data_IF_286185429967
#
_entry.id   IF_286185429967
#
_cell.length_a   1.000
_cell.length_b   1.000
_cell.length_c   1.000
_cell.angle_alpha   90.00
_cell.angle_beta   90.00
_cell.angle_gamma   90.00
#
_symmetry.space_group_name_H-M   'P 1'
#
loop_
_entity.id
_entity.type
_entity.pdbx_description
1 polymer ?
#
# COMPACT_ATOMS: atom_id res chain seq x y z
N UNK A 1 9.78 -5.30 29.41
CA UNK A 1 11.33 -5.10 28.63
C UNK A 1 11.28 -4.93 27.14
N UNK A 2 11.19 -3.14 26.87
CA UNK A 2 11.60 -2.87 25.56
C UNK A 2 12.67 -3.75 24.56
N UNK A 3 11.70 -4.36 23.87
CA UNK A 3 12.62 -5.23 23.01
C UNK A 3 13.06 -4.58 21.79
N UNK A 4 14.88 -4.69 22.72
CA UNK A 4 16.14 -4.16 21.86
C UNK A 4 16.25 -4.60 20.78
N UNK A 5 16.50 -3.70 19.37
CA UNK A 5 15.84 -3.84 18.36
C UNK A 5 17.15 -4.55 17.58
N UNK A 6 17.37 -5.56 17.15
CA UNK A 6 18.59 -6.35 16.85
C UNK A 6 19.11 -5.11 15.42
N UNK A 7 20.71 -5.14 15.51
CA UNK A 7 20.85 -4.57 14.21
C UNK A 7 20.37 -5.32 12.91
N UNK A 8 20.07 -6.62 13.13
CA UNK A 8 19.73 -7.41 11.78
C UNK A 8 18.24 -6.78 11.72
N UNK A 9 17.36 -6.86 12.50
CA UNK A 9 16.39 -6.38 12.11
C UNK A 9 15.72 -5.26 12.08
N UNK A 10 16.88 -4.14 12.07
CA UNK A 10 16.86 -2.34 11.91
C UNK A 10 17.32 -2.66 10.46
N UNK A 11 18.23 -3.27 9.74
CA UNK A 11 18.80 -3.30 8.45
C UNK A 11 17.82 -4.27 7.56
N UNK A 12 17.08 -5.03 7.79
CA UNK A 12 15.71 -5.83 7.74
C UNK A 12 14.74 -4.88 6.65
N UNK A 13 14.46 -3.67 7.89
CA UNK A 13 13.32 -2.65 8.34
C UNK A 13 13.76 -1.53 7.04
N UNK A 14 15.13 -1.34 7.27
CA UNK A 14 15.56 -0.31 6.10
C UNK A 14 15.40 -0.98 4.26
N UNK A 15 15.57 -2.11 4.67
CA UNK A 15 15.41 -2.77 3.27
C UNK A 15 14.21 -2.78 3.12
N UNK A 16 13.27 -2.91 3.97
CA UNK A 16 11.64 -3.40 3.41
C UNK A 16 11.34 -1.79 2.86
N UNK A 17 11.61 -0.39 3.50
CA UNK A 17 10.75 0.60 3.63
C UNK A 17 11.72 1.45 2.13
N UNK A 18 13.01 0.67 1.23
CA UNK A 18 13.75 1.34 0.81
C UNK A 18 12.86 0.51 -0.72
N UNK A 19 12.77 -0.66 -0.18
CA UNK A 19 11.99 -1.72 -1.35
C UNK A 19 10.73 -1.41 -2.08
N UNK A 20 9.66 -1.09 -1.04
CA UNK A 20 8.28 -0.71 -0.95
C UNK A 20 8.29 0.97 -1.47
N UNK A 21 9.42 1.65 -1.07
CA UNK A 21 9.09 3.43 -1.49
C UNK A 21 9.63 3.57 -2.37
N UNK A 22 10.69 2.82 -3.39
CA UNK A 22 11.16 2.41 -4.64
C UNK A 22 10.27 1.94 -5.28
N UNK A 23 9.09 1.04 -4.96
CA UNK A 23 8.44 0.55 -6.00
C UNK A 23 7.61 1.66 -6.45
N UNK A 24 7.11 2.70 -6.07
CA UNK A 24 6.24 3.94 -6.70
C UNK A 24 6.45 4.59 -7.92
N UNK A 25 7.73 4.76 -8.13
CA UNK A 25 8.30 5.27 -9.22
C UNK A 25 8.35 4.13 -10.62
N UNK A 26 8.90 2.95 -9.72
CA UNK A 26 8.63 1.62 -10.68
C UNK A 26 7.55 1.36 -11.43
N UNK A 27 6.33 1.11 -10.53
CA UNK A 27 5.19 1.05 -10.82
C UNK A 27 5.03 1.90 -11.74
N UNK A 28 4.89 3.52 -11.61
CA UNK A 28 4.93 4.75 -12.46
C UNK A 28 5.76 4.43 -14.00
N UNK A 29 6.77 3.96 -13.85
CA UNK A 29 7.12 3.93 -14.99
C UNK A 29 6.90 2.82 -15.83
N UNK A 30 6.49 1.31 -15.10
CA UNK A 30 5.93 1.00 -15.18
C UNK A 30 4.01 0.30 -16.08
N UNK A 31 3.57 1.57 -15.80
CA UNK A 31 2.17 2.49 -16.38
C UNK A 31 2.64 3.31 -17.57
N UNK A 32 3.81 4.12 -17.46
CA UNK A 32 4.05 5.19 -18.82
C UNK A 32 3.33 5.02 -19.92
N UNK A 33 3.56 4.09 -20.25
CA UNK A 33 2.68 3.64 -22.09
C UNK A 33 1.98 2.56 -22.28
N UNK A 34 1.84 1.77 -21.09
CA UNK A 34 1.07 0.47 -20.57
C UNK A 34 -0.21 0.97 -20.04
N UNK A 35 -1.25 -0.19 -20.62
CA UNK A 35 -2.38 -0.23 -19.51
C UNK A 35 -1.89 -0.79 -18.46
N UNK A 36 -2.72 -0.33 -17.33
CA UNK A 36 -2.18 -0.30 -15.89
C UNK A 36 -2.65 -1.06 -15.36
N UNK A 37 -4.11 -1.38 -15.36
CA UNK A 37 -4.39 -2.77 -14.99
C UNK A 37 -3.94 -3.63 -15.05
N UNK A 38 -3.82 -4.07 -16.52
CA UNK A 38 -3.14 -5.22 -17.33
C UNK A 38 -1.59 -5.43 -16.84
N UNK A 39 -0.94 -4.32 -16.28
CA UNK A 39 0.33 -4.39 -15.66
C UNK A 39 0.04 -4.75 -14.64
N UNK A 40 -0.81 -4.40 -13.73
CA UNK A 40 -0.76 -4.85 -12.38
C UNK A 40 -1.04 -6.95 -12.63
N UNK A 41 -2.31 -7.24 -13.25
CA UNK A 41 -2.54 -8.20 -13.78
C UNK A 41 -1.11 -9.20 -13.93
N UNK A 42 -0.08 -8.54 -14.58
CA UNK A 42 1.19 -9.53 -15.16
C UNK A 42 1.60 -9.27 -13.63
N UNK A 43 1.76 -8.37 -12.98
CA UNK A 43 2.70 -8.60 -11.77
C UNK A 43 1.66 -9.30 -10.76
N UNK A 44 0.71 -9.66 -10.63
CA UNK A 44 -0.11 -10.31 -9.99
C UNK A 44 0.00 -11.88 -10.04
N UNK A 45 -0.26 -12.12 -11.50
CA UNK A 45 0.34 -13.43 -11.94
C UNK A 45 1.38 -14.16 -11.72
N UNK A 46 2.69 -13.46 -11.66
CA UNK A 46 3.58 -13.86 -10.91
C UNK A 46 3.57 -13.92 -9.30
N UNK A 47 3.44 -12.99 -8.90
CA UNK A 47 2.83 -12.98 -7.62
C UNK A 47 2.40 -14.33 -6.67
N UNK A 48 1.27 -14.13 -7.45
CA UNK A 48 0.60 -15.51 -6.89
C UNK A 48 1.18 -16.58 -6.99
N UNK A 49 2.45 -17.15 -7.50
CA UNK A 49 2.62 -18.41 -8.39
C UNK A 49 3.80 -18.29 -7.15
N UNK A 50 4.57 -17.00 -6.79
CA UNK A 50 5.67 -17.10 -6.00
C UNK A 50 5.42 -17.00 -4.68
N UNK A 51 3.83 -16.93 -4.45
CA UNK A 51 3.35 -17.16 -3.23
C UNK A 51 3.06 -18.77 -2.91
N UNK A 52 2.49 -19.22 -3.72
CA UNK A 52 2.38 -20.76 -4.36
C UNK A 52 3.37 -21.53 -3.70
N UNK A 53 4.82 -20.76 -4.40
CA UNK A 53 5.45 -21.83 -4.15
C UNK A 53 6.80 -21.60 -2.25
N UNK A 54 6.28 -20.38 -2.04
CA UNK A 54 6.58 -19.78 -0.69
C UNK A 54 5.58 -20.47 0.34
N UNK A 55 4.31 -20.25 0.20
CA UNK A 55 3.04 -21.58 1.08
C UNK A 55 3.65 -22.90 0.93
N UNK A 56 4.22 -23.72 0.10
CA UNK A 56 4.47 -24.88 -0.17
C UNK A 56 5.81 -24.93 0.60
N UNK A 57 6.61 -24.45 0.15
CA UNK A 57 7.97 -24.35 1.01
C UNK A 57 7.88 -24.72 2.64
N UNK A 58 7.11 -23.60 2.60
CA UNK A 58 6.78 -23.54 4.16
C UNK A 58 5.62 -24.55 5.07
N UNK A 59 5.61 -25.80 4.04
CA UNK A 59 5.02 -26.92 4.34
C UNK A 59 3.16 -26.32 4.98
N UNK A 60 3.20 -24.98 4.10
CA UNK A 60 1.78 -24.60 4.23
C UNK A 60 0.56 -25.33 3.25
N UNK A 61 -0.54 -25.99 3.78
CA UNK A 61 -1.65 -25.91 2.58
C UNK A 61 -2.25 -25.21 2.53
N UNK A 62 -2.60 -24.74 0.84
CA UNK A 62 -3.59 -23.52 0.60
C UNK A 62 -5.22 -23.71 1.00
N UNK A 63 -5.57 -24.96 1.36
CA UNK A 63 -6.70 -25.16 1.55
C UNK A 63 -7.45 -24.14 2.80
N UNK A 64 -8.57 -23.60 2.76
CA UNK A 64 -9.17 -22.53 3.90
C UNK A 64 -10.67 -23.16 3.48
N UNK A 65 -11.00 -23.01 5.08
CA UNK A 65 -12.52 -23.66 5.63
C UNK A 65 -13.24 -22.97 4.68
N UNK A 66 -14.41 -24.22 4.71
CA UNK A 66 -15.55 -23.34 3.38
C UNK A 66 -16.36 -22.52 4.54
N UNK A 67 -16.37 -22.05 5.70
CA UNK A 67 -16.57 -21.24 7.14
C UNK A 67 -15.69 -19.90 6.76
N UNK A 68 -14.72 -19.97 6.51
CA UNK A 68 -14.01 -18.85 6.71
C UNK A 68 -14.07 -18.06 4.91
N UNK A 69 -14.53 -18.53 3.94
CA UNK A 69 -14.52 -17.79 2.64
C UNK A 69 -15.01 -16.49 2.55
N UNK A 70 -16.16 -16.27 2.98
CA UNK A 70 -17.08 -14.67 3.38
C UNK A 70 -15.85 -14.00 4.02
N UNK A 71 -15.64 -14.29 5.14
CA UNK A 71 -14.45 -13.07 5.83
C UNK A 71 -13.07 -12.99 4.88
N UNK A 72 -12.82 -13.88 4.50
CA UNK A 72 -11.47 -13.77 3.31
C UNK A 72 -11.78 -13.10 2.16
N UNK A 73 -13.12 -13.22 1.70
CA UNK A 73 -13.36 -12.53 0.40
C UNK A 73 -13.57 -10.98 1.03
N UNK A 74 -13.95 -10.65 1.93
CA UNK A 74 -14.22 -9.24 2.18
C UNK A 74 -12.90 -8.82 2.29
N UNK A 75 -12.12 -9.70 3.01
CA UNK A 75 -10.64 -9.12 3.70
C UNK A 75 -10.05 -8.78 2.07
N UNK A 76 -10.03 -9.88 1.10
CA UNK A 76 -8.98 -9.65 0.05
C UNK A 76 -10.09 -8.45 -0.95
N UNK A 77 -11.13 -8.19 -1.00
CA UNK A 77 -11.67 -7.28 -1.31
C UNK A 77 -11.38 -5.63 -1.14
N UNK A 78 -11.24 -5.82 0.57
CA UNK A 78 -11.08 -4.51 0.92
C UNK A 78 -8.91 -4.41 1.10
N UNK A 79 -8.47 -5.20 1.18
CA UNK A 79 -6.98 -4.77 1.20
C UNK A 79 -6.43 -4.72 0.28
N UNK A 80 -6.91 -5.92 -1.09
CA UNK A 80 -6.02 -5.78 -2.34
C UNK A 80 -6.75 -5.78 -3.48
N UNK A 81 -8.22 -6.07 -3.64
CA UNK A 81 -8.45 -6.45 -5.14
C UNK A 81 -8.80 -4.17 -5.17
N UNK A 82 -9.30 -3.75 -4.11
CA UNK A 82 -9.69 -2.41 -4.63
C UNK A 82 -8.42 -1.33 -4.11
N UNK A 83 -7.96 -1.97 -3.86
CA UNK A 83 -6.26 -0.98 -3.25
C UNK A 83 -5.28 -1.21 -4.46
N UNK A 84 -5.55 -2.59 -5.07
CA UNK A 84 -4.54 -2.53 -6.32
C UNK A 84 -4.85 -1.89 -7.49
N UNK A 85 -6.45 -2.06 -7.83
CA UNK A 85 -7.29 -1.68 -8.77
C UNK A 85 -7.05 0.13 -9.23
N UNK A 86 -7.60 0.58 -8.07
CA UNK A 86 -7.68 2.03 -7.73
C UNK A 86 -6.05 2.73 -7.50
N UNK A 87 -5.42 1.92 -6.68
CA UNK A 87 -4.04 2.60 -7.04
C UNK A 87 -2.79 3.15 -8.16
N UNK A 88 -3.29 1.48 -8.86
CA UNK A 88 -2.54 1.72 -10.11
C UNK A 88 -3.09 2.83 -10.80
N UNK A 89 -4.44 2.97 -11.33
CA UNK A 89 -5.16 4.26 -12.01
C UNK A 89 -4.71 5.63 -11.47
N UNK A 90 -4.55 5.48 -9.70
CA UNK A 90 -4.08 6.80 -9.29
C UNK A 90 -2.68 6.99 -9.74
N UNK A 91 -1.47 6.13 -9.43
CA UNK A 91 -0.63 6.00 -9.82
C UNK A 91 -0.23 6.43 -11.71
N UNK A 92 -1.09 5.95 -12.26
CA UNK A 92 -1.10 6.30 -13.99
C UNK A 92 -1.63 7.83 -13.92
N UNK A 93 -2.09 8.62 -13.08
CA UNK A 93 -2.44 9.94 -13.54
C UNK A 93 -1.79 11.03 -12.76
N UNK A 94 -1.02 10.32 -11.46
CA UNK A 94 -0.46 11.16 -10.49
C UNK A 94 1.44 10.89 -10.89
N UNK A 95 1.79 11.75 -10.08
CA UNK A 95 3.36 11.74 -9.88
C UNK A 95 3.55 10.97 -8.94
N UNK A 96 4.56 9.56 -8.93
CA UNK A 96 5.25 8.80 -8.37
C UNK A 96 5.04 9.21 -6.77
N UNK A 97 5.82 10.45 -6.38
CA UNK A 97 5.41 10.94 -4.76
C UNK A 97 4.26 11.15 -4.56
N UNK A 98 3.46 12.07 -5.21
CA UNK A 98 2.16 11.93 -4.89
C UNK A 98 1.06 10.97 -4.40
N UNK A 99 0.92 9.89 -5.33
CA UNK A 99 0.57 8.91 -5.13
C UNK A 99 1.27 8.25 -4.42
N UNK A 100 2.55 8.22 -3.55
CA UNK A 100 2.81 8.03 -2.32
C UNK A 100 2.35 8.11 -1.58
N UNK A 101 2.88 9.82 -0.97
CA UNK A 101 1.88 10.79 0.02
C UNK A 101 0.41 10.37 0.17
N UNK A 102 -0.48 10.07 -0.63
CA UNK A 102 -1.89 9.73 -0.45
C UNK A 102 -2.25 8.35 -0.24
N UNK A 103 -1.54 7.21 -1.11
CA UNK A 103 -1.38 5.93 -0.61
C UNK A 103 -0.61 5.90 1.02
N UNK A 104 -0.10 6.59 1.36
CA UNK A 104 0.36 6.31 2.69
C UNK A 104 -0.52 7.19 3.67
N UNK A 105 -1.77 8.00 3.49
CA UNK A 105 -2.75 8.38 4.40
C UNK A 105 -3.54 7.03 4.98
N UNK A 106 -3.56 5.69 4.15
CA UNK A 106 -4.11 4.30 4.88
C UNK A 106 -3.89 4.57 6.40
N UNK A 107 -3.29 4.74 7.16
CA UNK A 107 -3.00 4.05 9.01
C UNK A 107 -4.22 5.27 9.42
N UNK A 108 -4.56 6.66 8.75
CA UNK A 108 -5.45 7.14 9.10
C UNK A 108 -7.03 6.73 9.23
N UNK A 109 -6.88 6.46 7.85
CA UNK A 109 -8.26 5.93 7.60
C UNK A 109 -8.30 4.35 8.40
N UNK A 110 -7.46 3.77 8.70
CA UNK A 110 -7.39 2.86 9.67
C UNK A 110 -8.36 2.95 10.79
N UNK A 111 -7.63 4.14 11.81
CA UNK A 111 -8.13 5.04 12.73
C UNK A 111 -9.20 5.37 12.96
N UNK A 112 -9.83 5.96 11.57
CA UNK A 112 -10.99 6.18 11.88
C UNK A 112 -12.28 5.42 11.75
N UNK A 113 -11.82 4.59 10.68
CA UNK A 113 -12.56 3.05 10.75
C UNK A 113 -13.29 2.51 11.81
N UNK A 114 -11.71 2.44 12.95
CA UNK A 114 -11.76 1.97 14.34
C UNK A 114 -12.51 3.17 15.13
N UNK A 115 -12.47 4.26 14.81
CA UNK A 115 -13.35 4.70 16.02
C UNK A 115 -14.98 4.70 14.90
N UNK A 116 -15.45 5.31 14.03
CA UNK A 116 -16.34 5.26 13.35
C UNK A 116 -17.05 4.00 13.37
N UNK A 117 -16.27 2.77 13.08
CA UNK A 117 -17.01 1.26 13.19
C UNK A 117 -17.36 0.58 14.32
N UNK A 118 -15.88 0.39 14.98
CA UNK A 118 -15.48 -0.49 15.82
C UNK A 118 -15.66 0.17 17.36
N UNK A 119 -16.24 1.62 17.54
CA UNK A 119 -16.29 2.26 18.81
C UNK A 119 -15.15 2.54 19.60
N UNK A 120 -13.78 2.37 19.01
CA UNK A 120 -12.33 2.79 19.23
C UNK A 120 -12.22 3.95 20.04
N UNK A 121 -11.65 4.41 21.08
CA UNK A 121 -11.36 5.66 21.41
C UNK A 121 -10.44 6.54 20.84
N UNK A 122 -10.80 7.61 20.33
CA UNK A 122 -10.33 9.17 19.51
C UNK A 122 -9.56 9.48 20.77
N UNK A 123 -7.75 9.53 21.00
CA UNK A 123 -7.25 10.69 21.80
C UNK A 123 -7.02 11.69 20.96
N UNK A 124 -6.51 12.66 21.61
CA UNK A 124 -6.69 13.83 21.15
C UNK A 124 -5.19 13.76 19.82
N UNK A 125 -4.45 13.24 20.17
CA UNK A 125 -3.34 12.59 18.85
C UNK A 125 -3.79 12.12 17.84
N UNK A 126 -4.87 11.56 18.02
CA UNK A 126 -5.41 11.03 16.72
C UNK A 126 -6.21 11.71 16.09
N UNK A 127 -7.06 12.69 16.72
CA UNK A 127 -7.73 13.98 16.05
C UNK A 127 -7.09 14.83 15.54
N UNK A 128 -5.55 14.92 15.80
CA UNK A 128 -4.86 16.23 15.30
C UNK A 128 -3.84 15.48 13.94
N UNK A 129 -3.65 14.13 13.73
CA UNK A 129 -3.14 13.48 12.80
C UNK A 129 -4.54 13.48 11.66
N UNK A 130 -5.36 12.85 12.20
CA UNK A 130 -7.15 13.04 10.58
C UNK A 130 -6.93 14.17 10.37
N UNK A 131 -7.19 15.57 11.25
CA UNK A 131 -6.92 17.00 10.88
C UNK A 131 -5.62 17.00 10.13
N UNK A 132 -4.15 16.84 10.12
CA UNK A 132 -3.23 16.66 9.32
C UNK A 132 -3.38 15.88 7.76
N UNK A 133 -4.13 14.51 8.07
CA UNK A 133 -4.11 14.16 6.81
C UNK A 133 -5.01 14.15 5.92
N UNK A 134 -6.21 15.25 6.51
CA UNK A 134 -7.43 15.45 5.54
C UNK A 134 -6.92 17.15 5.14
N UNK A 135 -6.03 17.77 5.81
CA UNK A 135 -5.45 19.10 5.49
C UNK A 135 -4.41 18.51 4.01
N UNK A 136 -3.50 17.76 4.45
CA UNK A 136 -2.38 17.06 3.29
C UNK A 136 -3.48 17.11 1.68
N UNK A 137 -5.03 16.45 2.45
CA UNK A 137 -5.69 15.53 1.15
C UNK A 137 -6.53 16.98 0.35
N UNK A 138 -6.90 17.66 0.87
CA UNK A 138 -7.26 18.86 0.67
C UNK A 138 -6.50 19.61 -0.06
N UNK A 139 -5.48 19.84 0.46
CA UNK A 139 -4.01 20.79 0.05
C UNK A 139 -3.75 19.61 -1.36
N UNK A 140 -3.96 19.14 -1.77
CA UNK A 140 -3.32 18.32 -3.15
C UNK A 140 -4.26 18.46 -3.68
N UNK A 141 -5.49 18.58 -3.42
CA UNK A 141 -6.77 18.20 -4.30
C UNK A 141 -6.90 20.00 -4.71
N UNK A 142 -6.81 20.47 -4.27
CA UNK A 142 -6.37 22.00 -4.44
C UNK A 142 -5.61 22.36 -5.20
N UNK A 143 -4.65 21.76 -5.39
CA UNK A 143 -3.39 21.95 -6.48
C UNK A 143 -3.80 21.57 -7.03
N UNK A 144 -4.55 20.33 -7.62
CA UNK A 144 -4.89 19.78 -8.86
C UNK A 144 -5.93 20.24 -9.28
N UNK A 145 -6.89 21.26 -8.74
CA UNK A 145 -8.34 21.47 -9.07
C UNK A 145 -8.06 23.25 -9.71
N UNK A 146 -6.55 23.66 -9.17
CA UNK A 146 -6.40 24.83 -10.16
C UNK A 146 -5.48 24.91 -11.04
N UNK A 147 -4.71 23.66 -11.24
CA UNK A 147 -4.48 23.43 -12.38
C UNK A 147 -5.48 23.23 -13.80
N UNK A 148 -5.04 23.63 -15.09
CA UNK A 148 -6.13 23.70 -15.90
C UNK A 148 -7.13 22.27 -16.15
N UNK A 149 -5.70 21.69 -16.47
CA UNK A 149 -6.02 20.02 -16.21
C UNK A 149 -6.72 19.12 -15.68
N UNK A 150 -7.42 20.24 -14.54
CA UNK A 150 -7.68 19.20 -13.15
C UNK A 150 -8.04 18.03 -13.54
N UNK A 151 -7.70 16.77 -13.30
CA UNK A 151 -8.01 15.61 -12.84
C UNK A 151 -8.36 15.15 -11.55
N UNK A 152 -8.75 15.82 -10.80
CA UNK A 152 -9.03 15.16 -9.24
C UNK A 152 -9.15 13.81 -9.25
N UNK A 153 -9.45 12.62 -10.18
CA UNK A 153 -9.22 11.69 -10.33
C UNK A 153 -8.30 9.92 -9.89
N UNK A 154 -7.30 11.14 -10.56
CA UNK A 154 -6.10 10.51 -9.41
C UNK A 154 -5.66 10.52 -7.73
N UNK A 155 -6.26 11.77 -7.31
CA UNK A 155 -6.24 11.42 -5.87
C UNK A 155 -7.55 10.88 -5.83
N UNK A 156 -8.26 10.88 -6.05
CA UNK A 156 -9.88 10.13 -5.84
C UNK A 156 -9.57 8.63 -5.53
N UNK A 157 -9.10 8.49 -6.49
CA UNK A 157 -8.39 6.52 -6.69
C UNK A 157 -7.33 6.55 -5.63
N UNK A 158 -6.18 7.04 -5.28
CA UNK A 158 -5.42 7.07 -4.53
C UNK A 158 -6.19 6.87 -2.89
N UNK A 159 -6.77 8.10 -2.04
CA UNK A 159 -8.13 7.76 -1.63
C UNK A 159 -8.84 6.66 -1.19
N UNK A 160 -9.23 6.87 -2.41
CA UNK A 160 -9.97 5.58 -2.32
C UNK A 160 -9.18 4.18 -1.99
N UNK A 161 -8.20 3.96 -2.57
CA UNK A 161 -7.42 2.93 -2.42
C UNK A 161 -6.98 2.57 -1.12
N UNK A 162 -6.36 3.97 -0.31
CA UNK A 162 -5.65 3.76 0.87
C UNK A 162 -7.33 3.60 2.12
N UNK A 163 -8.81 4.18 1.77
CA UNK A 163 -9.90 4.01 2.65
C UNK A 163 -10.25 2.37 2.66
N UNK A 164 -10.06 1.91 1.33
CA UNK A 164 -10.17 0.73 1.56
C UNK A 164 -9.11 -0.35 1.59
N UNK A 165 -7.93 0.18 2.10
CA UNK A 165 -6.81 -0.52 2.78
C UNK A 165 -7.20 -0.16 4.28
N UNK A 166 -7.35 0.55 4.46
CA UNK A 166 -7.64 1.21 6.06
C UNK A 166 -8.65 0.41 6.23
N UNK A 167 -10.18 0.02 6.11
CA UNK A 167 -11.56 -0.87 6.28
C UNK A 167 -10.62 -2.55 6.45
N UNK A 168 -9.95 -2.48 5.51
CA UNK A 168 -9.10 -3.75 5.31
C UNK A 168 -8.54 -4.27 5.89
N UNK A 169 -7.23 -3.23 6.76
CA UNK A 169 -6.61 -3.77 8.07
C UNK A 169 -7.34 -3.36 9.48
N UNK A 170 -8.47 -3.10 9.58
CA UNK A 170 -9.18 -3.41 10.58
C UNK A 170 -9.93 -4.37 10.63
N UNK A 171 -10.39 -4.79 9.20
CA UNK A 171 -10.92 -6.26 9.57
C UNK A 171 -10.03 -6.98 9.87
N UNK A 172 -8.70 -6.75 9.09
CA UNK A 172 -7.95 -7.52 8.95
C UNK A 172 -6.74 -7.90 10.76
N UNK A 173 -7.13 -7.03 11.72
CA UNK A 173 -7.17 -7.13 13.20
C UNK A 173 -8.11 -7.91 13.86
N UNK A 174 -9.10 -7.90 13.42
CA UNK A 174 -10.38 -8.46 14.16
C UNK A 174 -10.83 -9.91 13.51
N UNK A 175 -9.87 -10.56 12.60
CA UNK A 175 -10.35 -11.71 11.62
C UNK A 175 -10.41 -12.68 12.51
N UNK A 176 -11.44 -13.59 12.53
CA UNK A 176 -11.30 -14.99 12.89
C UNK A 176 -10.27 -16.32 11.93
N UNK A 177 -10.06 -15.62 11.06
CA UNK A 177 -9.01 -16.37 10.33
C UNK A 177 -7.91 -17.32 11.03
N UNK A 178 -8.20 -18.45 10.66
CA UNK A 178 -6.82 -18.94 11.70
C UNK A 178 -5.49 -19.70 11.08
N UNK A 179 -5.86 -19.31 9.24
CA UNK A 179 -4.92 -19.76 8.79
C UNK A 179 -3.83 -19.07 8.43
N UNK A 180 -2.69 -19.77 8.41
CA UNK A 180 -1.49 -18.30 7.46
C UNK A 180 -1.55 -17.55 6.92
N UNK A 181 -0.94 -16.48 7.42
CA UNK A 181 -1.00 -15.48 6.72
C UNK A 181 -0.58 -15.09 4.95
N UNK A 182 0.20 -15.86 4.86
CA UNK A 182 0.89 -16.54 3.64
C UNK A 182 -0.20 -17.25 2.65
N UNK A 183 -1.06 -18.05 3.26
CA UNK A 183 -2.22 -18.66 2.59
C UNK A 183 -3.74 -17.40 2.40
N UNK A 184 -3.93 -16.53 3.55
CA UNK A 184 -4.31 -15.87 3.62
C UNK A 184 -4.10 -14.50 2.08
N UNK A 185 -2.85 -14.33 1.84
CA UNK A 185 -2.44 -13.52 1.34
C UNK A 185 -2.28 -13.16 -0.29
N UNK A 186 -2.25 -15.23 -0.46
CA UNK A 186 -1.84 -16.14 -1.65
C UNK A 186 -3.47 -15.63 -2.45
N UNK A 187 -4.74 -16.20 -1.39
CA UNK A 187 -5.78 -16.11 -1.78
C UNK A 187 -6.75 -14.64 -1.72
N UNK A 188 -6.02 -13.77 -1.20
CA UNK A 188 -6.66 -12.52 -1.61
C UNK A 188 -5.45 -12.07 -2.58
N UNK A 189 -4.62 -12.43 -2.87
CA UNK A 189 -3.92 -11.73 -4.61
C UNK A 189 -4.51 -12.90 -5.64
N UNK A 190 -5.11 -14.10 -5.25
CA UNK A 190 -5.59 -14.64 -6.61
C UNK A 190 -6.93 -13.96 -6.55
N UNK A 191 -8.02 -13.81 -5.75
CA UNK A 191 -8.84 -12.41 -6.03
C UNK A 191 -8.83 -11.89 -7.20
N UNK A 192 -7.58 -10.75 -6.68
CA UNK A 192 -7.33 -9.10 -7.40
C UNK A 192 -6.63 -10.27 -8.99
N UNK A 193 -6.01 -11.09 -8.53
CA UNK A 193 -5.87 -11.47 -10.33
C UNK A 193 -6.87 -11.46 -11.15
N UNK A 194 -8.12 -12.41 -10.71
CA UNK A 194 -9.04 -12.64 -11.53
C UNK A 194 -9.80 -11.77 -11.38
N UNK A 195 -10.61 -10.41 -10.56
CA UNK A 195 -10.86 -9.24 -10.67
C UNK A 195 -10.71 -8.51 -11.23
N UNK A 196 -9.16 -8.71 -11.21
CA UNK A 196 -8.17 -7.60 -12.21
C UNK A 196 -8.36 -7.79 -13.69
N UNK A 197 -8.17 -8.67 -13.83
CA UNK A 197 -7.89 -9.77 -15.01
C UNK A 197 -9.69 -9.67 -15.48
N UNK A 198 -10.89 -9.36 -15.12
CA UNK A 198 -11.65 -9.27 -15.54
C UNK A 198 -12.06 -7.73 -16.03
N UNK A 199 -11.42 -6.87 -15.25
CA UNK A 199 -11.64 -5.42 -15.46
C UNK A 199 -11.04 -5.05 -16.89
N UNK A 200 -9.42 -5.70 -16.88
CA UNK A 200 -8.46 -5.64 -17.77
C UNK A 200 -9.09 -5.66 -18.91
N UNK A 201 -9.58 -6.90 -19.43
CA UNK A 201 -10.19 -7.75 -20.10
C UNK A 201 -11.41 -6.77 -20.51
N UNK A 202 -12.34 -5.86 -19.93
CA UNK A 202 -13.62 -5.44 -20.17
C UNK A 202 -13.23 -3.62 -20.57
N UNK A 203 -11.87 -3.13 -19.94
CA UNK A 203 -11.78 -1.84 -19.44
C UNK A 203 -10.52 -1.20 -20.64
N UNK A 204 -9.38 -2.45 -21.34
CA UNK A 204 -7.91 -2.23 -21.34
C UNK A 204 -7.71 -3.07 -22.58
N UNK A 205 -8.98 -4.17 -23.44
CA UNK A 205 -8.62 -5.01 -24.30
C UNK A 205 -7.81 -4.34 -25.56
N UNK A 206 -9.15 -3.08 -26.27
CA UNK A 206 -8.10 -2.26 -26.78
C UNK A 206 -6.72 -1.62 -26.75
N UNK A 207 -6.22 -1.52 -25.81
CA UNK A 207 -4.81 -0.87 -25.59
C UNK A 207 -3.82 -2.51 -25.33
N UNK A 208 -4.53 -3.78 -25.91
CA UNK A 208 -3.67 -4.66 -25.89
C UNK A 208 -2.73 -4.69 -27.63
N UNK A 209 -1.81 -3.33 -27.97
CA UNK A 209 -1.58 -3.28 -28.99
C UNK A 209 -0.55 -3.77 -29.34
N UNK A 210 0.57 -4.25 -28.25
CA UNK A 210 1.66 -4.94 -27.73
C UNK A 210 2.21 -5.23 -26.55
N UNK A 211 3.16 -6.21 -26.42
CA UNK A 211 3.95 -6.76 -25.55
C UNK A 211 4.40 -5.66 -24.65
N UNK A 212 4.79 -6.27 -23.37
CA UNK A 212 5.47 -5.37 -22.72
C UNK A 212 6.78 -5.29 -22.78
N UNK A 213 7.24 -3.66 -23.14
CA UNK A 213 8.54 -3.48 -23.50
C UNK A 213 9.83 -3.78 -22.01
N UNK A 214 11.09 -3.60 -22.42
CA UNK A 214 12.12 -3.68 -21.43
C UNK A 214 11.50 -3.15 -19.98
N UNK A 215 11.28 -1.78 -20.00
CA UNK A 215 11.14 -1.02 -18.92
C UNK A 215 10.38 -1.82 -18.03
N UNK A 216 8.64 -1.83 -18.76
CA UNK A 216 7.87 -2.37 -18.50
C UNK A 216 7.76 -4.02 -17.91
N UNK A 217 8.68 -4.75 -18.36
CA UNK A 217 9.72 -6.05 -17.93
C UNK A 217 9.91 -5.87 -16.92
N UNK A 218 10.95 -5.25 -16.79
CA UNK A 218 11.71 -4.94 -15.25
C UNK A 218 10.90 -4.67 -14.20
N UNK A 219 9.90 -3.21 -14.74
CA UNK A 219 9.20 -2.87 -13.52
C UNK A 219 7.88 -4.44 -13.28
N UNK A 220 7.94 -4.84 -13.87
CA UNK A 220 7.00 -6.26 -13.32
C UNK A 220 7.69 -7.52 -12.93
N UNK A 221 8.90 -8.10 -13.30
CA UNK A 221 9.60 -8.60 -12.37
C UNK A 221 10.25 -7.71 -10.84
N UNK A 222 10.58 -6.66 -11.15
CA UNK A 222 10.21 -6.07 -9.27
C UNK A 222 9.06 -6.21 -8.85
N UNK A 223 8.54 -6.10 -9.39
CA UNK A 223 7.41 -6.32 -8.70
C UNK A 223 7.00 -7.59 -7.94
N UNK A 224 7.58 -8.61 -8.89
CA UNK A 224 7.13 -9.97 -8.43
C UNK A 224 8.06 -10.43 -7.58
N UNK A 225 9.28 -9.96 -7.59
CA UNK A 225 10.48 -10.67 -6.93
C UNK A 225 10.71 -9.99 -5.40
N UNK A 226 10.72 -8.68 -5.78
CA UNK A 226 11.22 -7.88 -4.65
C UNK A 226 10.02 -7.41 -4.24
N UNK A 227 8.65 -7.06 -4.49
CA UNK A 227 7.60 -6.48 -4.26
C UNK A 227 6.72 -7.91 -3.39
N UNK A 228 6.50 -9.13 -3.76
CA UNK A 228 5.43 -10.04 -3.78
C UNK A 228 6.35 -10.78 -3.08
N UNK A 229 7.33 -11.03 -3.45
CA UNK A 229 8.77 -12.30 -2.61
C UNK A 229 9.20 -11.43 -2.03
N UNK A 230 10.10 -10.63 -1.63
CA UNK A 230 10.84 -10.12 -0.68
C UNK A 230 10.33 -9.69 0.01
N UNK A 231 10.14 -8.11 -0.55
CA UNK A 231 9.02 -7.24 0.91
C UNK A 231 8.29 -8.10 1.62
N UNK A 232 7.48 -8.89 0.87
CA UNK A 232 5.74 -9.39 1.68
C UNK A 232 6.70 -10.71 2.73
N UNK A 233 8.00 -11.44 2.52
CA UNK A 233 8.25 -11.70 3.04
C UNK A 233 9.18 -11.66 4.33
N UNK A 234 9.38 -10.67 4.37
CA UNK A 234 10.39 -9.16 5.18
C UNK A 234 8.86 -8.43 5.90
N UNK A 235 8.27 -8.28 5.72
CA UNK A 235 6.25 -7.74 6.45
C UNK A 235 6.09 -8.88 7.24
N UNK A 236 5.68 -9.79 6.83
CA UNK A 236 5.12 -11.11 7.45
C UNK A 236 6.30 -11.27 9.05
N UNK A 237 7.59 -11.61 8.20
CA UNK A 237 8.42 -11.52 9.98
C UNK A 237 8.86 -10.16 10.78
N UNK A 238 8.90 -9.52 9.81
CA UNK A 238 8.94 -8.30 10.59
C UNK A 238 7.65 -7.46 11.47
N UNK A 239 6.76 -8.12 11.27
CA UNK A 239 5.46 -7.86 11.77
C UNK A 239 5.02 -8.61 12.83
N UNK A 240 5.37 -9.53 13.46
CA UNK A 240 5.58 -10.71 14.44
C UNK A 240 6.50 -10.25 15.16
N UNK A 241 8.13 -9.98 14.69
CA UNK A 241 8.76 -9.63 15.68
C UNK A 241 9.19 -7.98 16.29
N UNK A 242 8.52 -7.33 15.87
CA UNK A 242 8.89 -5.65 15.75
C UNK A 242 8.13 -5.08 16.91
N UNK A 243 8.58 -4.36 17.76
CA UNK A 243 7.62 -3.24 18.40
C UNK A 243 7.06 -2.64 17.21
N UNK A 244 5.91 -1.87 17.78
CA UNK A 244 4.79 -1.15 17.07
C UNK A 244 5.59 0.03 16.89
N UNK A 245 6.34 0.66 17.47
CA UNK A 245 7.51 2.06 17.04
C UNK A 245 8.05 1.87 15.92
N UNK A 246 8.91 0.91 15.43
CA UNK A 246 9.99 0.48 14.89
C UNK A 246 9.04 -0.01 13.15
N UNK A 247 7.60 -1.02 13.80
CA UNK A 247 7.05 -0.61 12.23
C UNK A 247 6.33 0.30 11.96
N UNK A 248 6.45 1.23 12.55
CA UNK A 248 5.60 2.42 12.60
C UNK A 248 6.95 3.15 12.00
N UNK A 249 7.96 3.51 12.29
CA UNK A 249 8.51 4.35 11.68
C UNK A 249 9.32 3.94 9.85
N UNK A 250 9.05 2.56 10.02
CA UNK A 250 9.02 2.15 8.24
C UNK A 250 8.00 3.07 7.55
N UNK A 251 6.85 2.56 8.16
CA UNK A 251 5.20 3.07 7.22
C UNK A 251 5.29 4.78 6.88
N UNK A 252 6.46 5.47 8.52
CA UNK A 252 6.31 6.82 7.94
C UNK A 252 7.21 7.12 6.87
N UNK A 253 8.32 6.24 6.86
CA UNK A 253 9.52 6.11 5.54
C UNK A 253 9.38 6.63 4.06
N UNK A 254 8.47 5.50 4.18
CA UNK A 254 8.02 5.20 2.68
C UNK A 254 7.75 6.13 1.62
N UNK A 255 6.81 6.76 2.02
CA UNK A 255 6.34 8.12 1.62
C UNK A 255 7.51 8.86 0.86
N UNK A 256 8.46 9.36 2.24
CA UNK A 256 9.54 9.55 1.56
C UNK A 256 10.15 9.43 0.90
N UNK A 257 10.99 8.14 1.08
CA UNK A 257 11.22 7.42 -0.07
C UNK A 257 11.10 7.53 -1.27
N UNK A 258 9.53 7.00 -1.21
CA UNK A 258 9.33 7.19 -2.73
C UNK A 258 8.84 8.72 -3.74
N UNK A 259 9.03 9.51 -2.73
CA UNK A 259 9.08 11.02 -3.59
C UNK A 259 10.71 10.97 -3.48
N UNK A 260 11.94 10.74 -3.15
CA UNK A 260 13.09 11.13 -3.61
C UNK A 260 13.05 10.45 -4.39
N UNK A 261 13.01 9.27 -4.90
CA UNK A 261 12.76 8.15 -5.33
C UNK A 261 12.75 8.45 -6.99
N UNK A 262 11.61 8.89 -6.88
CA UNK A 262 10.65 9.49 -7.93
C UNK A 262 11.55 10.30 -8.52
N UNK A 263 12.05 11.58 -7.79
CA UNK A 263 12.58 12.51 -8.25
C UNK A 263 14.05 11.69 -8.49
N UNK A 264 14.94 11.18 -8.10
CA UNK A 264 15.76 11.11 -8.60
C UNK A 264 16.00 9.76 -10.29
N UNK A 265 15.14 8.65 -10.33
CA UNK A 265 14.89 7.79 -11.25
C UNK A 265 14.21 8.77 -12.78
N UNK A 266 12.81 9.49 -11.76
CA UNK A 266 12.02 9.66 -12.96
C UNK A 266 12.09 11.46 -13.01
N UNK A 267 12.70 11.87 -12.68
CA UNK A 267 13.40 13.31 -12.64
C UNK A 267 11.93 13.84 -12.38
N UNK A 268 11.01 13.54 -11.78
CA UNK A 268 9.68 14.04 -10.79
C UNK A 268 9.74 15.28 -10.17
N UNK A 269 9.46 16.80 -10.33
CA UNK A 269 9.87 17.74 -9.76
C UNK A 269 8.36 18.28 -8.99
N UNK A 270 8.81 17.90 -7.42
CA UNK A 270 7.88 18.14 -6.41
C UNK A 270 7.46 19.70 -6.64
N UNK A 271 6.28 19.99 -6.39
CA UNK A 271 5.80 21.02 -6.06
C UNK A 271 5.62 21.42 -4.41
N UNK A 272 5.58 23.03 -4.04
CA UNK A 272 5.35 23.26 -2.74
C UNK A 272 4.45 22.46 -1.64
N UNK A 273 3.15 22.45 -2.76
CA UNK A 273 1.77 21.39 -2.27
C UNK A 273 2.43 20.34 -1.22
N UNK A 274 3.39 19.40 -2.61
CA UNK A 274 3.77 17.79 -2.24
C UNK A 274 4.60 17.69 -1.23
N UNK A 275 5.46 18.84 -1.04
CA UNK A 275 6.59 19.02 0.21
C UNK A 275 5.50 19.18 1.61
N UNK A 276 4.70 20.07 2.10
CA UNK A 276 3.62 20.30 2.89
C UNK A 276 2.46 19.22 2.53
N UNK A 277 2.09 18.86 1.69
CA UNK A 277 1.65 17.58 2.26
C UNK A 277 2.24 16.54 2.63
N UNK A 278 3.56 15.80 2.28
CA UNK A 278 4.35 14.99 2.84
C UNK A 278 4.32 15.03 4.25
N UNK A 279 4.74 16.59 4.43
CA UNK A 279 4.90 16.73 6.23
C UNK A 279 4.14 16.84 7.02
N UNK A 280 2.62 16.81 6.40
CA UNK A 280 1.37 16.65 7.13
C UNK A 280 1.19 15.55 7.44
N UNK A 281 1.14 14.46 6.34
CA UNK A 281 1.16 13.03 6.05
C UNK A 281 1.97 12.09 7.42
N UNK A 282 3.03 13.12 7.42
CA UNK A 282 4.45 12.23 8.04
C UNK A 282 3.79 12.73 9.52
N UNK A 283 3.00 13.92 9.89
CA UNK A 283 2.74 13.92 11.40
C UNK A 283 1.25 13.68 11.64
N UNK A 284 0.74 13.00 10.94
CA UNK A 284 -0.21 12.34 10.74
C UNK A 284 -0.45 10.88 11.26
N UNK A 285 0.68 10.01 10.79
CA UNK A 285 1.26 8.67 10.51
C UNK A 285 1.95 8.50 11.98
N UNK A 286 2.71 9.84 12.48
CA UNK A 286 3.18 9.69 13.83
C UNK A 286 2.28 9.81 15.30
N UNK A 287 0.87 10.75 14.75
CA UNK A 287 0.32 10.69 15.51
C UNK A 287 -0.37 9.88 15.79
N UNK A 288 -0.76 8.86 14.87
CA UNK A 288 -1.89 7.48 14.87
C UNK A 288 -0.73 6.43 15.65
N UNK A 289 0.40 6.33 14.94
CA UNK A 289 0.97 5.15 14.97
C UNK A 289 2.32 5.16 16.07
N UNK A 290 2.57 6.51 16.52
CA UNK A 290 3.71 6.18 17.71
C UNK A 290 2.96 6.45 19.04
N UNK A 291 3.24 5.62 20.27
CA UNK A 291 2.79 5.26 21.11
C UNK A 291 3.01 6.96 21.92
N UNK A 292 1.86 7.18 22.76
CA UNK A 292 1.76 7.92 23.80
C UNK A 292 2.76 7.66 24.79
N UNK A 293 3.85 8.63 25.06
CA UNK A 293 4.87 8.92 26.29
C UNK A 293 3.83 8.85 27.43
N UNK A 294 3.98 7.52 27.80
CA UNK A 294 3.42 7.89 29.61
C UNK A 294 3.31 9.21 30.22
N UNK A 295 2.79 9.93 30.84
CA UNK A 295 3.22 11.02 31.48
C UNK A 295 3.92 10.42 32.77
N UNK A 296 5.33 10.75 32.69
CA UNK A 296 5.84 9.68 34.37
C UNK A 296 5.26 10.74 35.37
N UNK A 297 4.64 8.89 36.26
CA UNK A 297 3.80 9.64 37.79
C UNK A 297 4.81 10.31 38.45
#
# INVERSE_FOLDING_TARGET
MPVALSRKDLLLLVVLTVLWGVNWPVMKAGVRDFAPITFRVLCMAGGVVLLALVARAQGHSLRVRREHWPELVLLGLTNVVIWYVLAIWGVKLLSSGRAAILGYTMPVWTALFGWLLYRDRLDARMGLGVLAAFGAVALLLGSELATLTGRPLGTLFMLGAAAAWGLGTQLMRRRRLTEPVVVLTFWMLLMALVTSGAIAWLTERQMWVRWPDTVEWWAIVYNVFMVFGVSQLLWFRLATILPPVASSLSVMLIPVVGLFSGMALLGERPTWHDWLALACVLVAIASVLLPARRPAA
#
